data_IF_575032335945
#
_entry.id   IF_575032335945
#
_cell.length_a   1.000
_cell.length_b   1.000
_cell.length_c   1.000
_cell.angle_alpha   90.00
_cell.angle_beta   90.00
_cell.angle_gamma   90.00
#
_symmetry.space_group_name_H-M   'P 1'
#
loop_
_entity.id
_entity.type
_entity.pdbx_description
1 polymer ?
#
# COMPACT_ATOMS: atom_id res chain seq x y z
N UNK A 1 -3.73 -2.05 18.37
CA UNK A 1 -4.63 -1.99 16.47
C UNK A 1 -3.27 -1.30 15.85
N UNK A 2 -3.23 -1.60 14.51
CA UNK A 2 -2.11 -1.38 13.20
C UNK A 2 -2.82 -0.10 13.01
N UNK A 3 -1.51 1.08 12.59
CA UNK A 3 -2.41 2.30 11.47
C UNK A 3 -1.46 2.07 10.23
N UNK A 4 -2.50 2.25 9.35
CA UNK A 4 -1.82 1.82 7.93
C UNK A 4 -2.06 3.21 7.52
N UNK A 5 -0.91 3.83 6.57
CA UNK A 5 -1.06 4.93 6.02
C UNK A 5 -0.06 4.67 4.33
N UNK A 6 -0.45 5.35 3.58
CA UNK A 6 -0.54 4.79 2.05
C UNK A 6 -0.08 7.28 1.29
N UNK A 7 0.73 6.39 0.78
CA UNK A 7 0.93 7.67 -0.40
C UNK A 7 1.27 7.20 -1.56
N UNK A 8 1.28 7.80 -3.08
CA UNK A 8 1.57 7.45 -3.86
C UNK A 8 2.88 8.28 -4.30
N UNK A 9 3.65 7.74 -5.07
CA UNK A 9 5.29 7.95 -5.34
C UNK A 9 5.49 7.88 -6.86
N UNK A 10 6.13 8.44 -7.45
CA UNK A 10 6.45 8.05 -8.82
C UNK A 10 7.96 8.07 -9.04
N UNK A 11 8.40 6.86 -9.66
CA UNK A 11 9.81 6.04 -9.62
C UNK A 11 10.50 7.59 -9.96
N UNK A 12 11.96 7.89 -9.87
CA UNK A 12 12.86 8.23 -10.53
C UNK A 12 13.31 7.71 -11.76
N UNK A 13 13.93 7.98 -12.71
CA UNK A 13 14.40 7.14 -13.64
C UNK A 13 13.96 5.87 -14.31
N UNK A 14 12.92 5.83 -13.93
CA UNK A 14 11.66 4.62 -14.65
C UNK A 14 10.61 5.38 -14.00
N UNK A 15 9.91 5.60 -14.72
CA UNK A 15 8.49 5.87 -15.10
C UNK A 15 7.46 4.67 -14.05
N UNK A 16 6.64 5.01 -13.02
CA UNK A 16 6.27 3.94 -12.26
C UNK A 16 4.84 4.95 -11.38
N UNK A 17 3.86 4.12 -11.09
CA UNK A 17 3.55 4.55 -9.98
C UNK A 17 3.85 3.53 -8.69
N UNK A 18 4.19 4.60 -8.02
CA UNK A 18 4.64 3.45 -6.37
C UNK A 18 3.75 3.69 -5.26
N UNK A 19 3.27 3.15 -4.26
CA UNK A 19 2.25 3.16 -3.30
C UNK A 19 3.02 2.49 -2.28
N UNK A 20 3.54 3.18 -1.49
CA UNK A 20 4.50 2.96 -0.12
C UNK A 20 3.45 2.49 0.86
N UNK A 21 3.41 1.63 1.74
CA UNK A 21 2.85 1.51 2.96
C UNK A 21 3.33 1.55 4.21
N UNK A 22 2.72 1.97 5.46
CA UNK A 22 3.47 1.55 6.53
C UNK A 22 2.10 1.14 7.81
N UNK A 23 2.88 0.28 8.67
CA UNK A 23 2.19 0.03 9.64
C UNK A 23 2.81 -0.06 11.25
N UNK A 24 1.89 0.37 12.22
CA UNK A 24 2.84 0.79 13.08
C UNK A 24 1.75 0.25 14.42
N UNK A 25 2.01 -0.58 14.83
CA UNK A 25 0.88 -1.07 15.76
C UNK A 25 1.89 -0.80 17.78
N UNK A 26 0.44 -0.32 18.70
CA UNK A 26 1.14 -0.17 19.93
C UNK A 26 1.41 -1.34 20.94
N UNK A 27 1.10 -2.98 19.97
CA UNK A 27 1.52 -4.00 20.88
C UNK A 27 2.51 -4.95 19.72
N UNK A 28 3.88 -5.81 20.45
CA UNK A 28 3.86 -6.42 19.15
C UNK A 28 3.15 -7.34 18.54
N UNK A 29 3.27 -7.29 16.94
CA UNK A 29 2.69 -8.86 16.09
C UNK A 29 4.07 -9.66 16.08
N UNK A 30 3.19 -10.65 15.42
CA UNK A 30 3.60 -11.83 15.03
C UNK A 30 3.40 -12.03 13.32
N UNK A 31 3.94 -12.13 12.17
CA UNK A 31 3.61 -13.24 11.40
C UNK A 31 2.34 -11.91 10.41
N UNK A 32 3.14 -10.78 10.47
CA UNK A 32 2.51 -9.50 9.75
C UNK A 32 2.80 -9.81 8.50
N UNK A 33 1.77 -9.43 7.22
CA UNK A 33 1.97 -9.16 6.03
C UNK A 33 1.16 -7.93 5.95
N UNK A 34 1.26 -7.03 4.95
CA UNK A 34 0.91 -5.95 4.27
C UNK A 34 0.86 -5.90 2.90
N UNK A 35 -0.87 -5.77 2.55
CA UNK A 35 -1.06 -5.79 1.51
C UNK A 35 -1.45 -4.45 0.55
N UNK A 36 -1.39 -3.81 -0.30
CA UNK A 36 -1.01 -2.30 -1.33
C UNK A 36 -1.94 -3.03 -2.40
N UNK A 37 -3.52 -2.62 -3.05
CA UNK A 37 -3.91 -2.29 -3.73
C UNK A 37 -3.43 -0.72 -4.59
N UNK A 38 -3.08 -0.58 -6.07
CA UNK A 38 -2.86 0.43 -6.87
C UNK A 38 -4.05 0.60 -7.58
N UNK A 39 -4.97 1.51 -7.55
CA UNK A 39 -5.94 1.71 -8.08
C UNK A 39 -5.92 3.28 -9.23
N UNK A 40 -6.58 3.36 -10.39
CA UNK A 40 -6.73 4.09 -10.98
C UNK A 40 -8.43 5.13 -11.01
N UNK A 41 -8.62 5.76 -11.04
CA UNK A 41 -9.48 6.73 -11.52
C UNK A 41 -9.92 6.24 -13.03
N UNK A 42 -11.22 6.28 -13.10
CA UNK A 42 -12.22 5.76 -14.62
C UNK A 42 -13.64 7.19 -14.65
N UNK A 43 -13.47 7.23 -15.73
CA UNK A 43 -14.78 7.88 -15.70
C UNK A 43 -15.98 7.59 -15.11
N UNK A 44 -16.47 6.64 -15.27
CA UNK A 44 -17.62 6.05 -14.32
C UNK A 44 -17.16 4.82 -13.21
N UNK A 45 -16.30 4.27 -13.32
CA UNK A 45 -15.80 3.86 -12.08
C UNK A 45 -14.15 3.45 -11.83
N UNK A 46 -13.73 3.46 -10.66
CA UNK A 46 -12.17 3.46 -10.52
C UNK A 46 -11.88 1.81 -10.93
N UNK A 47 -10.78 1.35 -11.39
CA UNK A 47 -9.86 0.40 -11.91
C UNK A 47 -9.04 -0.26 -10.71
N UNK A 48 -8.86 -1.58 -10.25
CA UNK A 48 -7.82 -1.65 -9.75
C UNK A 48 -6.87 -2.26 -11.12
N UNK A 49 -5.75 -1.52 -10.92
CA UNK A 49 -4.38 -1.86 -11.47
C UNK A 49 -3.66 -2.93 -11.01
N UNK A 50 -3.60 -3.08 -9.95
CA UNK A 50 -2.77 -4.54 -9.81
C UNK A 50 -2.79 -4.62 -7.73
N UNK A 51 -2.39 -5.29 -7.41
CA UNK A 51 -2.50 -6.12 -5.78
C UNK A 51 -0.91 -6.58 -5.43
N UNK A 52 -0.49 -6.33 -4.73
CA UNK A 52 0.74 -6.71 -4.08
C UNK A 52 0.44 -6.93 -2.67
N UNK A 53 1.90 -7.88 -2.35
CA UNK A 53 1.56 -8.61 -0.83
C UNK A 53 3.11 -8.27 -0.34
N UNK A 54 3.78 -7.94 0.84
CA UNK A 54 5.03 -7.90 1.44
C UNK A 54 5.30 -9.12 1.96
N UNK A 55 6.56 -9.68 1.76
CA UNK A 55 6.81 -10.49 2.77
C UNK A 55 6.28 -10.92 4.10
N UNK A 56 6.36 -12.08 4.76
CA UNK A 56 5.73 -12.05 5.95
C UNK A 56 6.95 -11.71 6.98
N UNK A 57 6.43 -11.05 8.03
CA UNK A 57 7.22 -10.48 8.99
C UNK A 57 7.26 -11.23 10.14
N UNK A 58 7.90 -12.03 10.57
CA UNK A 58 7.71 -13.24 11.61
C UNK A 58 7.20 -12.50 13.02
N UNK A 59 8.04 -11.28 13.32
CA UNK A 59 8.24 -10.87 14.55
C UNK A 59 8.44 -9.38 14.63
N UNK A 60 7.17 -7.88 15.09
CA UNK A 60 7.48 -6.62 15.00
C UNK A 60 7.32 -6.37 16.19
N UNK A 61 8.36 -5.12 17.00
CA UNK A 61 8.06 -4.87 18.23
C UNK A 61 7.20 -3.88 18.74
N UNK A 62 6.56 -3.58 19.65
CA UNK A 62 5.53 -2.95 19.86
C UNK A 62 6.21 -0.94 19.13
N UNK A 63 5.30 -0.44 18.84
CA UNK A 63 5.67 1.09 18.10
C UNK A 63 6.59 0.71 17.00
N UNK A 64 7.06 -0.18 16.78
CA UNK A 64 7.59 -0.23 15.46
C UNK A 64 7.20 0.41 14.28
N UNK A 65 7.44 1.18 13.38
CA UNK A 65 7.22 0.92 12.19
C UNK A 65 7.95 0.07 11.20
N UNK A 66 7.04 -0.30 10.27
CA UNK A 66 6.94 -1.56 8.90
C UNK A 66 6.54 -0.51 7.82
N UNK A 67 7.54 -0.62 6.72
CA UNK A 67 7.25 0.18 5.77
C UNK A 67 7.30 -1.07 4.54
N UNK A 68 6.68 -0.98 3.85
CA UNK A 68 6.62 -1.46 2.37
C UNK A 68 6.46 -1.36 1.36
N UNK A 69 7.79 -1.14 0.64
CA UNK A 69 7.62 -0.33 -0.87
C UNK A 69 7.69 -0.96 -2.04
N UNK A 70 7.77 -2.52 -2.21
CA UNK A 70 7.20 -3.51 -3.30
C UNK A 70 6.49 -2.80 -4.09
N UNK A 71 5.11 -2.31 -3.52
CA UNK A 71 3.97 -2.07 -4.64
C UNK A 71 4.53 -0.71 -5.42
N UNK A 72 4.52 -1.41 -6.75
CA UNK A 72 4.57 -0.49 -7.96
C UNK A 72 4.26 -0.75 -9.38
N UNK A 73 3.80 -0.32 -10.26
CA UNK A 73 3.28 -0.37 -11.98
C UNK A 73 4.07 0.58 -12.76
N UNK A 74 4.89 -0.55 -13.56
CA UNK A 74 5.69 0.52 -14.66
C UNK A 74 4.54 1.22 -15.56
N UNK A 75 4.49 2.22 -16.17
CA UNK A 75 3.94 3.72 -16.91
C UNK A 75 4.29 2.55 -18.64
N UNK A 76 3.53 2.33 -19.03
CA UNK A 76 2.78 2.17 -19.87
C UNK A 76 3.01 3.36 -21.47
N UNK A 77 2.55 4.43 -20.79
CA UNK A 77 2.68 5.76 -21.45
C UNK A 77 2.66 6.93 -20.95
N UNK A 78 2.85 8.40 -21.06
CA UNK A 78 2.48 9.30 -20.49
C UNK A 78 1.30 10.08 -20.62
N UNK A 79 0.25 9.28 -20.33
CA UNK A 79 -0.95 9.88 -20.23
C UNK A 79 -1.40 10.47 -19.03
N UNK A 80 -2.13 10.98 -18.73
CA UNK A 80 -2.22 11.80 -17.51
C UNK A 80 -3.48 10.53 -17.07
N UNK A 81 -2.87 10.62 -15.59
CA UNK A 81 -4.24 9.77 -14.67
C UNK A 81 -4.05 9.57 -13.13
N UNK A 82 -5.52 9.75 -12.36
CA UNK A 82 -5.13 10.01 -11.03
C UNK A 82 -5.11 8.64 -10.66
N UNK A 83 -4.12 8.23 -9.76
CA UNK A 83 -4.34 7.17 -9.11
C UNK A 83 -4.31 7.16 -7.49
N UNK A 84 -4.75 6.29 -7.00
CA UNK A 84 -4.88 5.81 -5.38
C UNK A 84 -3.99 4.99 -4.93
N UNK A 85 -3.59 4.34 -3.90
CA UNK A 85 -3.53 3.12 -2.35
C UNK A 85 -4.38 3.11 -1.89
N UNK A 86 -4.56 1.81 -1.50
CA UNK A 86 -5.35 0.83 -0.69
C UNK A 86 -4.12 0.31 -0.08
N UNK A 87 -4.18 -0.16 1.60
CA UNK A 87 -3.20 -0.45 2.24
C UNK A 87 -4.25 -1.08 3.34
N UNK A 88 -3.96 -2.51 3.57
CA UNK A 88 -4.69 -3.45 4.88
C UNK A 88 -3.30 -4.06 5.29
N UNK A 89 -3.76 -4.54 6.21
CA UNK A 89 -2.56 -5.99 6.81
C UNK A 89 -3.31 -6.90 7.56
N UNK A 90 -2.28 -8.13 7.57
CA UNK A 90 -3.00 -8.81 8.86
C UNK A 90 -1.52 -9.77 10.09
N UNK A 91 -2.53 -9.60 11.00
CA UNK A 91 -0.82 -10.50 12.13
C UNK A 91 -1.42 -10.85 13.08
N UNK A 92 -0.70 -11.98 13.81
CA UNK A 92 -1.46 -12.63 14.96
C UNK A 92 -0.78 -11.19 16.24
N UNK A 93 -1.91 -10.70 16.98
CA UNK A 93 -1.84 -10.19 18.12
C UNK A 93 -2.20 -11.40 19.40
N UNK A 94 -1.02 -11.59 20.37
CA UNK A 94 -1.29 -12.57 21.43
C UNK A 94 -2.33 -13.80 21.10
N UNK A 95 -1.78 -14.35 19.69
CA UNK A 95 -1.95 -15.79 19.47
C UNK A 95 -3.44 -15.34 18.06
N UNK A 96 -4.07 -14.16 18.53
CA UNK A 96 -5.02 -13.91 17.77
C UNK A 96 -4.67 -13.61 16.36
N UNK A 97 -5.51 -13.86 15.17
CA UNK A 97 -5.42 -13.01 14.09
C UNK A 97 -6.28 -11.68 13.87
N UNK A 98 -5.47 -11.01 13.82
CA UNK A 98 -6.34 -9.24 13.52
C UNK A 98 -5.93 -8.64 12.29
N UNK A 99 -6.78 -8.30 11.78
CA UNK A 99 -7.19 -7.39 10.44
C UNK A 99 -7.03 -6.14 10.70
N UNK A 100 -6.18 -5.30 10.08
CA UNK A 100 -5.80 -3.68 9.76
C UNK A 100 -7.40 -3.53 8.79
N UNK A 101 -8.22 -2.50 9.15
CA UNK A 101 -8.91 -1.75 8.21
C UNK A 101 -8.42 -1.25 7.00
N UNK A 102 -9.11 -1.68 5.61
CA UNK A 102 -8.55 -0.55 4.57
C UNK A 102 -8.37 0.59 5.00
N UNK A 103 -7.02 1.26 4.62
CA UNK A 103 -6.55 2.27 4.46
C UNK A 103 -6.20 3.07 2.97
N UNK A 104 -7.01 4.04 2.40
CA UNK A 104 -6.80 5.07 1.81
C UNK A 104 -5.88 5.82 1.40
N UNK A 105 -5.18 6.10 0.52
CA UNK A 105 -4.00 7.32 0.69
C UNK A 105 -4.76 9.00 0.77
N UNK A 106 -4.15 9.61 1.47
CA UNK A 106 -4.86 10.74 1.89
C UNK A 106 -5.92 11.38 0.63
N UNK A 107 -4.01 11.44 -0.93
CA UNK A 107 -4.99 11.97 -2.12
C UNK A 107 -4.90 11.17 -2.96
N UNK A 108 -5.23 11.60 -4.05
CA UNK A 108 -5.46 11.04 -5.18
C UNK A 108 -4.39 12.06 -5.46
N UNK A 109 -3.23 11.27 -7.15
CA UNK A 109 -2.10 12.24 -7.48
C UNK A 109 -2.61 12.07 -9.25
N UNK A 110 -2.91 13.10 -9.37
CA UNK A 110 -2.61 13.08 -11.07
C UNK A 110 -1.44 13.02 -11.51
N UNK A 111 -0.94 11.29 -12.53
CA UNK A 111 0.44 11.42 -13.20
C UNK A 111 0.87 11.14 -14.21
N UNK A 112 1.61 11.61 -14.86
CA UNK A 112 1.67 10.99 -16.26
C UNK A 112 2.71 9.83 -16.31
N UNK A 113 1.06 8.79 -16.52
CA UNK A 113 1.92 7.60 -16.59
C UNK A 113 -0.02 6.71 -16.32
N UNK A 114 0.32 6.67 -17.66
CA UNK A 114 -0.60 5.47 -18.28
C UNK A 114 -0.60 4.18 -18.34
N UNK A 115 -1.19 3.50 -17.69
CA UNK A 115 -1.02 1.99 -17.12
C UNK A 115 -2.05 0.87 -17.92
#
# INVERSE_FOLDING_TARGET
MAHLSTYLKEFKNTRAVKVNADSICNKPLQNLTIYVEIHKKGWLNDHLVDTFQSSEYSYVAANRKTIYEGAFVICKNLRSTEYYGIAYSRALEDGIWEFAPKAKSIKTLPLRCGT
#
